data_IF_481429777646
#
_entry.id   IF_481429777646
#
_cell.length_a   1.000
_cell.length_b   1.000
_cell.length_c   1.000
_cell.angle_alpha   90.00
_cell.angle_beta   90.00
_cell.angle_gamma   90.00
#
_symmetry.space_group_name_H-M   'P 1'
#
loop_
_entity.id
_entity.type
_entity.pdbx_description
1 polymer ?
#
# COMPACT_ATOMS: atom_id res chain seq x y z
N UNK A 1 -67.61 -26.48 -14.13
CA UNK A 1 -66.90 -25.46 -13.40
C UNK A 1 -65.68 -26.15 -13.56
N UNK A 2 -64.56 -25.29 -14.15
CA UNK A 2 -63.38 -25.34 -14.64
C UNK A 2 -62.04 -24.79 -13.31
N UNK A 3 -61.35 -25.30 -13.10
CA UNK A 3 -60.19 -24.67 -12.31
C UNK A 3 -59.27 -24.30 -13.37
N UNK A 4 -59.26 -22.88 -12.39
CA UNK A 4 -58.44 -21.72 -13.40
C UNK A 4 -56.78 -22.12 -12.81
N UNK A 5 -56.27 -22.93 -13.91
CA UNK A 5 -54.21 -22.85 -13.20
C UNK A 5 -53.88 -21.56 -13.18
N UNK A 6 -53.33 -21.13 -12.53
CA UNK A 6 -52.59 -19.76 -12.76
C UNK A 6 -51.16 -20.36 -13.07
N UNK A 7 -50.25 -19.87 -13.91
CA UNK A 7 -48.70 -20.15 -14.43
C UNK A 7 -48.47 -19.32 -14.04
N UNK A 8 -47.74 -18.97 -12.55
CA UNK A 8 -46.68 -18.50 -11.94
C UNK A 8 -45.55 -18.23 -12.82
N UNK A 9 -45.28 -17.54 -14.02
CA UNK A 9 -44.05 -17.28 -14.44
C UNK A 9 -42.78 -17.30 -13.68
N UNK A 10 -42.15 -18.20 -13.55
CA UNK A 10 -40.87 -17.43 -12.78
C UNK A 10 -39.67 -17.43 -13.86
N UNK A 11 -39.64 -15.71 -13.59
CA UNK A 11 -38.62 -14.99 -14.71
C UNK A 11 -37.24 -15.12 -13.60
N UNK A 12 -36.21 -16.50 -14.74
CA UNK A 12 -34.83 -16.32 -13.92
C UNK A 12 -34.44 -15.05 -13.82
N UNK A 13 -33.82 -14.60 -12.52
CA UNK A 13 -33.20 -13.51 -12.83
C UNK A 13 -31.29 -13.68 -13.40
N UNK A 14 -31.56 -12.92 -14.27
CA UNK A 14 -30.05 -12.94 -14.87
C UNK A 14 -28.93 -12.26 -13.95
N UNK A 15 -28.63 -13.10 -13.57
CA UNK A 15 -27.08 -12.50 -12.43
C UNK A 15 -25.87 -12.00 -13.48
N UNK A 16 -26.18 -10.97 -13.97
CA UNK A 16 -24.76 -10.13 -14.61
C UNK A 16 -23.82 -9.91 -13.46
N UNK A 17 -22.75 -11.46 -13.69
CA UNK A 17 -21.47 -11.21 -13.14
C UNK A 17 -20.49 -10.45 -14.53
N UNK A 18 -20.72 -9.29 -13.60
CA UNK A 18 -19.62 -8.12 -13.88
C UNK A 18 -18.22 -8.64 -13.84
N UNK A 19 -17.73 -9.41 -14.42
CA UNK A 19 -16.30 -9.93 -14.49
C UNK A 19 -15.08 -8.01 -14.68
N UNK A 20 -15.12 -7.84 -13.72
CA UNK A 20 -13.91 -6.60 -14.38
C UNK A 20 -12.90 -7.23 -14.39
N UNK A 21 -12.75 -7.19 -15.89
CA UNK A 21 -11.40 -7.22 -16.64
C UNK A 21 -10.36 -6.27 -15.87
N UNK A 22 -9.55 -7.00 -15.32
CA UNK A 22 -8.67 -5.50 -14.15
C UNK A 22 -7.67 -5.68 -15.94
N UNK A 23 -7.90 -4.19 -16.10
CA UNK A 23 -6.52 -4.25 -17.27
C UNK A 23 -5.45 -4.10 -16.33
N UNK A 24 -4.52 -5.01 -16.94
CA UNK A 24 -2.90 -4.92 -16.33
C UNK A 24 -2.36 -3.65 -17.06
N UNK A 25 -2.61 -2.51 -16.29
CA UNK A 25 -1.51 -1.56 -17.22
C UNK A 25 -0.02 -2.13 -16.39
N UNK A 26 0.91 -1.54 -17.47
CA UNK A 26 2.30 -2.05 -17.06
C UNK A 26 2.35 -0.85 -16.55
N UNK A 27 2.71 -0.88 -15.09
CA UNK A 27 3.17 0.50 -14.23
C UNK A 27 4.81 0.46 -14.62
N UNK A 28 5.38 1.68 -14.76
CA UNK A 28 6.58 1.76 -14.39
C UNK A 28 7.55 1.59 -13.14
N UNK A 29 6.49 1.56 -12.12
CA UNK A 29 6.90 1.31 -10.47
C UNK A 29 5.58 0.47 -10.05
N UNK A 30 6.38 -0.77 -10.40
CA UNK A 30 5.75 -1.91 -10.00
C UNK A 30 5.30 -2.47 -8.31
N UNK A 31 7.28 -2.17 -7.45
CA UNK A 31 7.20 -2.34 -6.45
C UNK A 31 6.16 -1.30 -5.75
N UNK A 32 6.81 0.15 -6.32
CA UNK A 32 6.04 0.95 -5.72
C UNK A 32 4.68 0.59 -5.21
N UNK A 33 4.10 0.47 -6.44
CA UNK A 33 2.51 -0.20 -6.38
C UNK A 33 2.20 -0.92 -6.06
N UNK A 34 3.20 -2.14 -5.55
CA UNK A 34 2.26 -3.06 -4.49
C UNK A 34 2.75 -2.61 -3.01
N UNK A 35 3.82 -2.04 -3.19
CA UNK A 35 3.24 -1.12 -1.21
C UNK A 35 2.51 -0.21 -1.36
N UNK A 36 2.11 0.23 -2.13
CA UNK A 36 1.07 1.61 -2.04
C UNK A 36 -0.32 0.72 -1.40
N UNK A 37 -0.74 -0.71 -2.40
CA UNK A 37 -1.73 -1.13 -2.60
C UNK A 37 -1.87 -1.93 -1.13
N UNK A 38 -0.37 -2.48 -0.40
CA UNK A 38 -0.41 -3.35 0.85
C UNK A 38 -0.82 -2.59 2.25
N UNK A 39 -0.14 -1.35 1.78
CA UNK A 39 -0.05 -0.05 3.12
C UNK A 39 -1.83 0.68 3.03
N UNK A 40 -2.01 0.67 1.66
CA UNK A 40 -3.37 1.47 1.87
C UNK A 40 -4.06 -0.07 2.83
N UNK A 41 -4.22 -1.00 1.87
CA UNK A 41 -5.22 -2.04 2.17
C UNK A 41 -5.30 -1.98 3.75
N UNK A 42 -3.87 -2.61 4.60
CA UNK A 42 -3.68 -2.94 5.31
C UNK A 42 -4.08 -1.47 7.23
N UNK A 43 -3.20 -0.63 6.61
CA UNK A 43 -3.20 0.22 7.64
C UNK A 43 -4.26 1.71 7.29
N UNK A 44 -5.25 1.60 6.78
CA UNK A 44 -6.47 2.92 6.01
C UNK A 44 -5.50 3.97 6.39
N UNK A 45 -4.01 4.43 5.89
CA UNK A 45 -3.48 5.79 6.18
C UNK A 45 -4.34 6.65 5.55
N UNK A 46 -4.53 8.14 6.50
CA UNK A 46 -4.76 9.51 6.23
C UNK A 46 -3.89 9.90 4.88
N UNK A 47 -2.57 9.89 5.72
CA UNK A 47 -1.36 10.17 4.10
C UNK A 47 -0.33 8.75 4.53
N UNK A 48 -0.40 8.66 2.91
CA UNK A 48 1.04 7.81 3.12
C UNK A 48 1.38 8.56 1.74
N UNK A 49 3.53 8.68 2.15
CA UNK A 49 4.38 9.05 1.13
C UNK A 49 5.03 8.28 0.83
N UNK A 50 4.99 7.64 -0.54
CA UNK A 50 6.60 6.33 -1.11
C UNK A 50 7.39 7.52 -1.56
N UNK A 51 8.55 7.25 -1.61
CA UNK A 51 9.45 7.88 -2.04
C UNK A 51 10.68 6.83 -2.71
N UNK A 52 11.51 6.20 -3.74
CA UNK A 52 12.11 6.37 -4.36
C UNK A 52 13.65 6.43 -5.14
N UNK A 53 14.23 6.19 -3.80
CA UNK A 53 15.63 6.95 -3.65
C UNK A 53 16.54 6.24 -4.31
N UNK A 54 16.28 5.19 -5.12
CA UNK A 54 17.36 3.93 -5.41
C UNK A 54 18.15 4.83 -6.49
N UNK A 55 17.95 5.64 -7.24
CA UNK A 55 18.71 6.67 -7.53
C UNK A 55 20.27 6.99 -6.98
N UNK A 56 19.80 7.48 -5.89
CA UNK A 56 20.75 8.15 -4.80
C UNK A 56 21.88 6.93 -4.88
N UNK A 57 21.61 5.58 -4.70
CA UNK A 57 22.76 4.39 -4.17
C UNK A 57 23.23 3.31 -5.50
N UNK A 58 22.89 4.03 -6.26
CA UNK A 58 23.11 3.08 -7.38
C UNK A 58 24.82 2.68 -7.44
N UNK A 59 25.61 3.48 -7.12
CA UNK A 59 26.94 3.13 -7.05
C UNK A 59 27.54 2.35 -5.69
N UNK A 60 26.44 1.97 -5.20
CA UNK A 60 26.51 1.21 -4.11
C UNK A 60 27.21 -0.56 -4.37
N UNK A 61 28.49 -0.45 -3.29
CA UNK A 61 28.53 -2.13 -3.80
C UNK A 61 27.51 -3.44 -3.68
N UNK A 62 26.64 -3.23 -2.90
CA UNK A 62 25.32 -4.10 -2.82
C UNK A 62 24.53 -4.03 -4.31
N UNK A 63 24.58 -3.10 -5.01
CA UNK A 63 23.85 -2.80 -6.14
C UNK A 63 24.60 -3.39 -7.77
N UNK A 64 25.65 -3.34 -7.43
CA UNK A 64 26.57 -4.16 -8.46
C UNK A 64 26.05 -5.10 -9.16
N UNK A 65 25.58 -5.33 -10.19
CA UNK A 65 24.79 -6.12 -11.02
C UNK A 65 23.35 -6.14 -10.81
N UNK A 66 22.63 -5.15 -10.30
CA UNK A 66 21.26 -4.75 -10.00
C UNK A 66 20.91 -4.43 -11.35
N UNK A 67 19.83 -4.61 -12.10
CA UNK A 67 19.01 -3.75 -12.81
C UNK A 67 17.73 -3.08 -12.13
N UNK A 68 17.55 -3.60 -11.43
CA UNK A 68 15.78 -2.99 -10.44
C UNK A 68 16.65 -1.62 -9.96
N UNK A 69 15.62 -0.78 -10.47
CA UNK A 69 15.42 1.07 -9.94
C UNK A 69 14.87 1.00 -9.58
N UNK A 70 14.02 -0.22 -8.56
CA UNK A 70 13.16 0.16 -7.31
C UNK A 70 13.71 -0.81 -5.81
N UNK A 71 14.81 -0.43 -5.07
CA UNK A 71 15.34 -1.10 -4.19
C UNK A 71 15.43 -0.46 -3.32
N UNK A 72 15.43 1.09 -3.09
CA UNK A 72 15.33 1.91 -1.98
C UNK A 72 14.65 3.12 -1.91
N UNK A 73 13.72 2.63 -0.90
CA UNK A 73 12.19 3.19 -0.34
C UNK A 73 12.12 4.14 1.07
N UNK A 74 11.97 5.50 0.74
CA UNK A 74 11.62 5.95 2.37
C UNK A 74 10.22 5.97 2.07
N UNK A 75 9.21 5.81 3.28
CA UNK A 75 7.92 5.61 3.20
C UNK A 75 7.50 6.04 4.58
N UNK A 76 6.46 7.52 4.14
CA UNK A 76 5.98 8.08 5.46
C UNK A 76 4.63 7.52 5.37
N UNK A 77 3.96 6.90 6.68
CA UNK A 77 2.20 6.83 6.99
C UNK A 77 1.81 7.19 7.78
N UNK A 78 0.93 7.77 8.28
CA UNK A 78 0.10 8.44 8.94
C UNK A 78 -1.21 7.72 9.02
N UNK A 79 -1.58 6.75 10.06
CA UNK A 79 -2.62 6.15 10.26
C UNK A 79 -3.20 5.65 12.06
N UNK A 80 -4.35 6.09 12.31
CA UNK A 80 -4.80 5.80 13.38
C UNK A 80 -4.59 4.62 13.95
N UNK A 81 -3.91 3.55 13.04
CA UNK A 81 -3.60 2.17 13.51
C UNK A 81 -2.27 2.14 14.14
N UNK A 82 -1.69 3.45 14.71
CA UNK A 82 -0.61 3.58 15.10
C UNK A 82 -0.86 4.15 16.09
N UNK A 83 -2.11 4.17 16.49
CA UNK A 83 -2.18 4.78 18.12
C UNK A 83 -2.27 3.67 19.27
N UNK A 84 -1.65 4.08 20.22
CA UNK A 84 -0.36 3.34 21.22
C UNK A 84 0.18 2.68 20.95
N UNK A 85 0.68 2.51 20.36
CA UNK A 85 1.91 1.80 19.84
C UNK A 85 3.26 2.51 19.67
N UNK A 86 4.07 2.20 20.55
CA UNK A 86 5.72 2.53 20.21
C UNK A 86 6.88 2.34 18.60
N UNK A 87 7.40 3.16 18.38
CA UNK A 87 7.77 3.11 16.94
C UNK A 87 8.43 2.15 16.36
N UNK A 88 9.31 0.90 17.44
CA UNK A 88 9.58 -0.28 17.04
C UNK A 88 8.61 -1.50 16.85
N UNK A 89 6.95 -1.14 17.52
CA UNK A 89 6.25 -1.91 17.05
C UNK A 89 5.42 -1.48 15.68
N UNK A 90 5.17 -0.28 15.93
CA UNK A 90 4.68 0.44 14.19
C UNK A 90 5.65 -0.44 12.88
N UNK A 91 7.13 -0.02 13.19
CA UNK A 91 7.69 -0.54 12.27
C UNK A 91 8.08 -1.94 12.06
N UNK A 92 8.10 -2.89 13.12
CA UNK A 92 7.43 -4.42 12.82
C UNK A 92 6.19 -4.37 11.56
N UNK A 93 4.80 -3.87 12.20
CA UNK A 93 3.70 -4.04 11.77
C UNK A 93 4.44 -3.82 10.00
N UNK A 94 4.70 -3.08 9.46
CA UNK A 94 5.06 -2.52 7.94
C UNK A 94 6.01 -3.57 7.80
N UNK A 95 7.27 -4.07 8.62
CA UNK A 95 7.79 -4.80 7.76
C UNK A 95 7.44 -6.15 7.75
N UNK A 96 6.81 -6.54 8.53
CA UNK A 96 5.91 -7.55 8.66
C UNK A 96 4.98 -7.93 7.04
N UNK A 97 4.52 -6.56 6.74
CA UNK A 97 3.25 -6.69 5.38
C UNK A 97 4.32 -7.19 4.48
N UNK A 98 5.33 -6.44 4.61
CA UNK A 98 6.28 -6.07 2.93
C UNK A 98 7.08 -7.07 3.31
N UNK A 99 7.57 -7.75 3.95
CA UNK A 99 8.48 -8.85 4.05
C UNK A 99 8.81 -9.77 2.64
N UNK A 100 8.14 -10.49 1.93
CA UNK A 100 8.10 -10.95 0.59
C UNK A 100 8.82 -9.74 -0.46
N UNK A 101 8.73 -8.60 -0.50
CA UNK A 101 9.21 -7.96 -0.87
C UNK A 101 10.46 -7.14 -0.55
N UNK A 102 10.91 -7.38 0.81
CA UNK A 102 12.44 -7.30 0.91
C UNK A 102 13.07 -8.32 1.19
N UNK A 103 12.10 -9.30 0.93
CA UNK A 103 13.40 -11.01 0.88
C UNK A 103 13.71 -11.59 -0.23
N UNK A 104 12.86 -11.16 -1.49
CA UNK A 104 13.09 -11.13 -2.56
C UNK A 104 14.01 -10.77 -3.55
N UNK A 105 14.72 -11.50 -4.77
CA UNK A 105 15.49 -10.85 -5.09
C UNK A 105 15.60 -9.99 -6.30
N UNK A 106 15.98 -8.76 -6.19
CA UNK A 106 15.54 -7.84 -6.92
C UNK A 106 14.57 -6.69 -6.34
N UNK A 107 13.95 -7.17 -5.18
CA UNK A 107 13.10 -6.84 -4.56
C UNK A 107 13.87 -5.25 -3.54
N UNK A 108 13.06 -5.00 -2.65
CA UNK A 108 13.63 -3.59 -1.51
C UNK A 108 14.71 -4.12 -0.69
N UNK A 109 16.23 -3.57 -0.92
CA UNK A 109 16.82 -3.92 -0.48
C UNK A 109 17.11 -2.83 0.74
N UNK A 110 16.53 -1.43 0.89
CA UNK A 110 16.37 -0.67 1.97
C UNK A 110 14.90 0.19 2.01
N UNK A 111 14.51 0.04 3.12
CA UNK A 111 13.13 0.68 3.55
C UNK A 111 13.36 1.40 5.05
N UNK A 112 12.81 2.78 4.47
CA UNK A 112 13.21 3.83 5.73
C UNK A 112 11.79 3.82 6.16
N UNK A 113 11.18 3.57 7.21
CA UNK A 113 9.75 4.23 7.86
C UNK A 113 9.61 5.62 8.33
N UNK A 114 8.84 6.50 8.53
CA UNK A 114 8.41 7.02 9.28
C UNK A 114 6.87 7.18 9.62
N UNK A 115 6.89 6.60 10.72
CA UNK A 115 5.26 6.60 11.08
C UNK A 115 4.60 7.35 12.10
N UNK A 116 3.42 7.94 12.20
CA UNK A 116 3.28 8.99 12.82
C UNK A 116 1.48 8.57 13.11
N UNK A 117 0.29 9.06 14.41
CA UNK A 117 -0.49 8.87 14.06
C UNK A 117 -1.01 10.06 13.33
N UNK A 118 -2.57 10.19 13.44
CA UNK A 118 -2.87 11.69 12.58
C UNK A 118 -2.95 12.79 13.56
N UNK A 119 -3.08 12.76 14.98
CA UNK A 119 -2.59 13.64 16.01
C UNK A 119 -0.87 14.02 16.35
N UNK A 120 -0.25 13.10 16.08
CA UNK A 120 1.54 13.15 15.79
C UNK A 120 1.89 13.74 14.89
N UNK A 121 1.01 13.71 13.14
CA UNK A 121 1.23 14.68 11.58
C UNK A 121 0.47 15.75 12.49
N UNK A 122 -0.49 16.26 13.21
CA UNK A 122 -1.23 17.87 12.98
C UNK A 122 -0.14 18.52 14.45
N UNK A 123 0.37 17.91 15.32
CA UNK A 123 1.54 18.88 16.36
C UNK A 123 3.04 18.61 15.30
N UNK A 124 3.13 18.12 14.23
CA UNK A 124 4.17 18.63 13.43
C UNK A 124 4.21 19.78 12.89
N UNK A 125 2.90 19.62 12.29
CA UNK A 125 2.69 20.32 10.86
C UNK A 125 2.40 21.52 11.85
N UNK A 126 1.78 22.09 12.76
CA UNK A 126 1.89 22.96 14.07
C UNK A 126 2.97 23.57 14.71
N UNK A 127 3.80 22.29 14.83
CA UNK A 127 5.02 23.14 15.42
C UNK A 127 6.03 23.68 13.94
N UNK A 128 5.78 23.12 12.90
CA UNK A 128 6.36 23.67 11.54
C UNK A 128 5.99 25.33 11.57
N UNK A 129 4.76 25.61 11.29
CA UNK A 129 3.85 26.84 11.33
C UNK A 129 4.55 27.39 12.05
N UNK A 130 4.75 27.36 13.44
CA UNK A 130 5.19 28.18 14.97
C UNK A 130 6.45 28.54 14.50
N UNK A 131 7.54 27.94 13.42
CA UNK A 131 8.76 28.20 13.21
C UNK A 131 8.89 28.91 11.90
N UNK A 132 8.31 28.94 11.14
CA UNK A 132 8.15 29.76 9.90
C UNK A 132 8.02 31.44 9.56
#
# INVERSE_FOLDING_TARGET
MLPRTSLSGFLPRRVFSLTATRMASTSATPVEDLIREKITTAFSPSTLIIRNDSHLHAHHNAMRGSTSKETHFHVTITSPLFQSKPQPARHRMVYGLLKEEMSREGGIHALQLRTKTPEEEQREEERKAAKA
#
